data_IF_702159228548
#
_entry.id   IF_702159228548
#
_cell.length_a   1.000
_cell.length_b   1.000
_cell.length_c   1.000
_cell.angle_alpha   90.00
_cell.angle_beta   90.00
_cell.angle_gamma   90.00
#
_symmetry.space_group_name_H-M   'P 1'
#
loop_
_entity.id
_entity.type
_entity.pdbx_description
1 polymer ?
#
# COMPACT_ATOMS: atom_id res chain seq x y z
N UNK A 1 11.87 10.18 16.28
CA UNK A 1 10.50 9.88 17.20
C UNK A 1 9.46 11.26 16.94
N UNK A 2 10.13 12.58 17.15
CA UNK A 2 9.17 13.45 16.61
C UNK A 2 8.76 14.07 15.44
N UNK A 3 9.91 13.61 14.52
CA UNK A 3 10.20 13.67 12.82
C UNK A 3 9.01 12.70 12.40
N UNK A 4 8.68 11.75 12.77
CA UNK A 4 7.91 10.56 12.56
C UNK A 4 6.46 11.54 12.97
N UNK A 5 5.95 11.69 13.97
CA UNK A 5 4.99 12.21 14.44
C UNK A 5 4.51 13.59 13.74
N UNK A 6 5.34 14.17 13.30
CA UNK A 6 5.02 15.77 12.60
C UNK A 6 5.01 15.37 10.60
N UNK A 7 5.27 14.41 10.40
CA UNK A 7 5.05 13.70 9.30
C UNK A 7 3.84 13.12 9.22
N UNK A 8 3.01 12.42 10.51
CA UNK A 8 2.00 11.74 10.40
C UNK A 8 1.22 13.30 10.60
N UNK A 9 1.28 14.03 11.33
CA UNK A 9 0.62 15.35 11.56
C UNK A 9 0.16 15.88 10.01
N UNK A 10 0.91 16.42 9.45
CA UNK A 10 1.27 16.82 7.83
C UNK A 10 0.49 16.08 7.14
N UNK A 11 0.78 14.51 6.69
CA UNK A 11 -0.30 13.45 6.04
C UNK A 11 -1.33 13.71 6.40
N UNK A 12 -1.99 13.58 7.63
CA UNK A 12 -3.37 14.12 8.27
C UNK A 12 -4.14 15.14 7.72
N UNK A 13 -3.45 15.87 8.14
CA UNK A 13 -4.01 17.37 7.65
C UNK A 13 -4.37 17.55 6.14
N UNK A 14 -3.75 17.57 5.45
CA UNK A 14 -3.51 17.19 4.18
C UNK A 14 -4.32 16.57 3.46
N UNK A 15 -4.93 15.26 4.01
CA UNK A 15 -5.46 14.10 3.97
C UNK A 15 -7.14 14.50 3.93
N UNK A 16 -7.02 15.94 5.22
CA UNK A 16 -8.74 16.35 5.69
C UNK A 16 -8.78 17.54 4.77
N UNK A 17 -7.83 18.19 4.61
CA UNK A 17 -8.12 19.73 3.72
C UNK A 17 -8.48 19.13 1.97
N UNK A 18 -7.54 18.23 1.19
CA UNK A 18 -8.38 17.34 0.18
C UNK A 18 -9.65 16.93 0.24
N UNK A 19 -10.12 15.63 1.38
CA UNK A 19 -11.31 15.83 1.37
C UNK A 19 -12.36 16.53 1.64
N UNK A 20 -12.06 18.05 2.02
CA UNK A 20 -13.18 19.09 2.07
C UNK A 20 -13.18 19.67 0.74
N UNK A 21 -12.12 19.75 -0.07
CA UNK A 21 -11.93 20.65 -1.17
C UNK A 21 -12.91 19.59 -2.11
N UNK A 22 -12.71 18.57 -2.11
CA UNK A 22 -13.95 17.45 -2.90
C UNK A 22 -15.26 17.28 -2.67
N UNK A 23 -15.83 17.47 -1.53
CA UNK A 23 -16.95 17.32 -0.82
C UNK A 23 -17.71 19.13 -1.53
N UNK A 24 -17.20 19.92 -1.16
CA UNK A 24 -17.15 21.36 -1.81
C UNK A 24 -17.19 21.12 -3.36
N UNK A 25 -16.72 20.76 -3.95
CA UNK A 25 -16.78 20.60 -5.41
C UNK A 25 -17.92 20.35 -6.31
N UNK A 26 -18.03 19.06 -5.67
CA UNK A 26 -19.37 18.01 -5.59
C UNK A 26 -20.59 18.59 -5.48
N UNK A 27 -20.42 19.69 -4.32
CA UNK A 27 -21.61 20.55 -4.09
C UNK A 27 -22.04 21.45 -5.45
N UNK A 28 -20.93 22.25 -5.89
CA UNK A 28 -21.28 23.27 -7.06
C UNK A 28 -21.39 22.68 -8.23
N UNK A 29 -21.65 21.37 -8.66
CA UNK A 29 -21.23 20.85 -10.00
C UNK A 29 -22.94 20.39 -10.20
N UNK A 30 -23.84 20.27 -9.10
CA UNK A 30 -25.07 20.21 -8.70
C UNK A 30 -26.61 20.84 -9.03
N UNK A 31 -25.27 22.04 -9.61
CA UNK A 31 -26.39 23.10 -9.91
C UNK A 31 -26.59 24.18 -11.21
N UNK A 32 -25.91 22.89 -11.69
CA UNK A 32 -25.47 23.75 -13.73
C UNK A 32 -26.16 22.91 -14.43
N UNK A 33 -27.61 23.48 -14.96
CA UNK A 33 -28.22 22.80 -16.26
C UNK A 33 -27.86 21.80 -17.32
N UNK A 34 -28.79 21.15 -17.10
CA UNK A 34 -29.62 21.07 -18.81
C UNK A 34 -28.61 20.99 -20.17
N UNK A 35 -28.05 20.02 -20.59
CA UNK A 35 -27.45 20.12 -22.05
C UNK A 35 -27.23 18.31 -22.31
N UNK A 36 -28.36 17.97 -22.12
CA UNK A 36 -28.08 16.21 -22.34
C UNK A 36 -28.91 15.34 -23.20
N UNK A 37 -28.61 14.87 -24.29
CA UNK A 37 -28.98 13.76 -25.45
C UNK A 37 -28.27 13.40 -26.41
N UNK A 38 -27.05 13.90 -26.58
CA UNK A 38 -25.56 13.58 -27.66
C UNK A 38 -24.73 13.75 -26.93
N UNK A 39 -24.09 13.58 -26.02
CA UNK A 39 -23.19 12.89 -25.24
C UNK A 39 -23.45 11.81 -24.62
N UNK A 40 -24.29 10.97 -24.22
CA UNK A 40 -24.87 10.03 -23.76
C UNK A 40 -24.69 8.82 -24.23
N UNK A 41 -24.59 8.97 -25.67
CA UNK A 41 -24.06 8.11 -26.66
C UNK A 41 -22.47 7.90 -26.74
N UNK A 42 -21.68 8.54 -26.65
CA UNK A 42 -20.22 8.30 -26.45
C UNK A 42 -20.01 7.69 -24.95
N UNK A 43 -20.66 8.48 -24.20
CA UNK A 43 -20.08 8.28 -22.63
C UNK A 43 -20.78 6.60 -22.49
N UNK A 44 -21.73 6.27 -23.46
CA UNK A 44 -22.29 4.58 -23.24
C UNK A 44 -21.18 3.68 -24.14
N UNK A 45 -20.29 4.31 -25.03
CA UNK A 45 -19.63 3.32 -25.27
C UNK A 45 -17.96 3.26 -24.65
N UNK A 46 -17.72 4.42 -24.11
CA UNK A 46 -16.43 4.99 -23.03
C UNK A 46 -16.98 3.86 -21.87
N UNK A 47 -17.97 4.12 -21.39
CA UNK A 47 -18.27 3.69 -20.23
C UNK A 47 -18.43 1.63 -20.27
N UNK A 48 -18.89 1.05 -21.35
CA UNK A 48 -18.98 -0.14 -21.56
C UNK A 48 -17.30 -0.55 -22.04
N UNK A 49 -15.60 0.49 -22.37
CA UNK A 49 -14.55 -0.09 -21.98
C UNK A 49 -13.84 0.12 -20.80
N UNK A 50 -14.48 1.30 -20.01
CA UNK A 50 -13.83 1.75 -19.15
C UNK A 50 -14.45 0.14 -18.00
N UNK A 51 -15.95 -0.42 -17.92
CA UNK A 51 -16.34 -1.50 -17.30
C UNK A 51 -15.49 -2.63 -17.46
N UNK A 52 -15.17 -2.88 -18.70
CA UNK A 52 -14.11 -4.02 -18.93
C UNK A 52 -12.74 -3.76 -18.54
N UNK A 53 -12.53 -2.50 -18.53
CA UNK A 53 -10.94 -2.54 -17.86
C UNK A 53 -10.99 -2.48 -16.63
N UNK A 54 -12.17 -2.04 -16.05
CA UNK A 54 -12.34 -1.98 -14.67
C UNK A 54 -12.69 -3.86 -13.91
N UNK A 55 -13.17 -4.22 -14.93
CA UNK A 55 -13.50 -6.33 -14.39
C UNK A 55 -12.33 -7.02 -14.78
N UNK A 56 -11.24 -6.52 -15.52
CA UNK A 56 -10.39 -7.20 -15.81
C UNK A 56 -9.19 -6.81 -14.98
N UNK A 57 -9.05 -5.42 -14.26
CA UNK A 57 -8.47 -5.18 -13.60
C UNK A 57 -8.91 -5.54 -11.98
N UNK A 58 -10.27 -5.79 -11.56
CA UNK A 58 -10.52 -6.45 -10.37
C UNK A 58 -10.11 -7.98 -10.46
N UNK A 59 -10.43 -8.88 -11.91
CA UNK A 59 -9.88 -10.36 -12.06
C UNK A 59 -8.59 -10.30 -11.60
N UNK A 60 -7.59 -9.36 -12.11
CA UNK A 60 -5.91 -9.64 -11.95
C UNK A 60 -6.14 -9.20 -10.87
N UNK A 61 -6.34 -8.87 -9.65
CA UNK A 61 -6.17 -8.38 -8.36
C UNK A 61 -6.39 -9.40 -7.45
N UNK A 62 -8.10 -10.10 -8.03
CA UNK A 62 -8.36 -11.40 -7.44
C UNK A 62 -7.56 -12.52 -7.73
N UNK A 63 -7.09 -12.86 -8.99
CA UNK A 63 -6.19 -13.79 -9.08
C UNK A 63 -4.57 -13.55 -8.21
N UNK A 64 -4.38 -12.32 -8.48
CA UNK A 64 -3.17 -12.23 -7.27
C UNK A 64 -2.88 -12.42 -6.28
N UNK A 65 -4.46 -12.44 -5.30
CA UNK A 65 -4.87 -12.79 -4.10
C UNK A 65 -4.94 -13.91 -3.64
N UNK A 66 -4.07 -14.93 -4.11
CA UNK A 66 -3.72 -16.53 -3.96
C UNK A 66 -3.71 -16.51 -2.18
N UNK A 67 -4.04 -17.50 -1.85
CA UNK A 67 -4.65 -18.01 -0.71
C UNK A 67 -4.22 -18.08 0.74
N UNK A 68 -3.19 -17.07 0.86
CA UNK A 68 -2.22 -16.78 2.09
C UNK A 68 -2.90 -15.45 2.97
N UNK A 69 -3.62 -14.48 2.49
CA UNK A 69 -3.54 -13.27 2.99
C UNK A 69 -4.84 -12.40 2.74
N UNK A 70 -5.63 -12.47 1.45
CA UNK A 70 -7.07 -12.15 1.16
C UNK A 70 -7.95 -11.75 1.76
N UNK A 71 -8.11 -13.12 3.02
CA UNK A 71 -9.74 -13.43 3.59
C UNK A 71 -9.41 -12.14 5.12
N UNK A 72 -9.03 -10.89 4.93
CA UNK A 72 -9.17 -10.00 6.20
C UNK A 72 -9.45 -8.98 5.53
N UNK A 73 -9.84 -8.58 4.62
CA UNK A 73 -9.87 -6.76 4.26
C UNK A 73 -12.10 -6.96 4.35
N UNK A 74 -12.30 -7.49 3.95
CA UNK A 74 -14.18 -7.26 4.19
C UNK A 74 -14.38 -8.00 5.51
N UNK A 75 -13.51 -8.77 6.93
CA UNK A 75 -14.13 -8.61 8.22
C UNK A 75 -13.44 -7.19 8.84
N UNK A 76 -14.02 -6.75 10.02
CA UNK A 76 -13.55 -5.80 10.40
C UNK A 76 -11.81 -6.39 11.15
N UNK A 77 -10.95 -5.59 11.08
CA UNK A 77 -9.72 -5.71 10.85
C UNK A 77 -9.79 -5.43 13.21
N UNK A 78 -10.28 -6.97 13.54
CA UNK A 78 -9.71 -6.58 15.44
C UNK A 78 -8.33 -6.87 15.64
N UNK A 79 -8.03 -5.29 16.01
CA UNK A 79 -6.72 -5.26 16.70
C UNK A 79 -7.10 -5.27 18.06
N UNK A 80 -5.99 -5.98 18.33
CA UNK A 80 -5.80 -5.94 20.33
C UNK A 80 -4.23 -5.81 20.93
N UNK A 81 -4.47 -4.82 21.78
CA UNK A 81 -3.23 -3.95 22.40
C UNK A 81 -2.74 -5.24 22.98
N UNK A 82 -1.17 -5.75 22.73
CA UNK A 82 -0.45 -6.52 23.78
C UNK A 82 0.35 -5.60 24.83
N UNK A 83 0.51 -5.91 26.38
CA UNK A 83 1.42 -5.63 27.23
C UNK A 83 2.18 -5.14 26.33
N UNK A 84 2.85 -6.00 25.49
CA UNK A 84 4.35 -6.22 25.13
C UNK A 84 4.62 -5.69 23.99
N UNK A 85 3.84 -4.31 23.50
CA UNK A 85 3.95 -3.88 22.12
C UNK A 85 5.88 -3.25 21.78
N UNK A 86 5.96 -2.31 23.02
CA UNK A 86 6.95 -2.07 22.63
C UNK A 86 8.32 -2.43 22.66
N UNK A 87 8.30 -3.96 23.27
CA UNK A 87 9.49 -5.32 23.08
C UNK A 87 9.27 -5.55 21.13
N UNK A 88 7.66 -5.98 21.08
CA UNK A 88 7.45 -6.65 19.58
C UNK A 88 8.32 -5.29 18.49
N UNK A 89 7.98 -4.33 18.97
CA UNK A 89 7.97 -3.55 17.67
C UNK A 89 9.89 -3.26 17.68
N UNK A 90 10.72 -3.02 18.89
CA UNK A 90 11.96 -3.15 19.10
C UNK A 90 12.60 -4.31 18.72
N UNK A 91 11.91 -5.74 18.12
CA UNK A 91 12.30 -6.85 17.51
C UNK A 91 11.97 -6.86 16.15
N UNK A 92 11.06 -6.36 15.85
CA UNK A 92 10.18 -6.45 14.92
C UNK A 92 11.82 -5.25 13.61
N UNK A 93 12.18 -3.98 14.10
CA UNK A 93 12.77 -3.64 13.57
C UNK A 93 14.34 -4.09 13.71
N UNK A 94 14.57 -4.89 14.68
CA UNK A 94 15.93 -5.78 14.86
C UNK A 94 16.00 -6.97 13.03
N UNK A 95 14.77 -7.65 12.97
CA UNK A 95 14.98 -8.45 12.54
C UNK A 95 15.16 -8.16 11.03
N UNK A 96 14.24 -6.93 10.53
CA UNK A 96 14.14 -5.84 9.57
C UNK A 96 15.83 -5.64 9.58
N UNK A 97 16.48 -5.11 10.32
CA UNK A 97 17.72 -5.17 9.99
C UNK A 97 18.51 -6.38 9.58
N UNK A 98 18.65 -7.28 10.46
CA UNK A 98 19.26 -8.65 10.26
C UNK A 98 18.59 -9.03 9.17
N UNK A 99 17.76 -8.83 8.56
CA UNK A 99 17.65 -9.55 7.20
C UNK A 99 17.69 -8.49 6.21
N UNK A 100 18.43 -7.21 6.21
CA UNK A 100 18.98 -6.51 5.25
C UNK A 100 20.51 -6.67 5.29
N UNK A 101 20.82 -7.37 6.20
CA UNK A 101 22.21 -7.18 6.73
C UNK A 101 22.57 -8.60 6.12
N UNK A 102 22.00 -9.40 6.30
CA UNK A 102 21.98 -11.17 5.80
C UNK A 102 21.86 -11.04 3.99
N UNK A 103 20.86 -10.09 3.65
CA UNK A 103 20.59 -10.20 1.73
C UNK A 103 22.05 -9.67 1.92
N UNK A 104 22.65 -8.34 2.29
CA UNK A 104 23.83 -7.68 1.78
C UNK A 104 25.17 -8.25 1.69
N UNK A 105 24.83 -9.68 3.18
CA UNK A 105 26.27 -10.75 2.48
C UNK A 105 25.77 -11.71 1.34
N UNK A 106 25.11 -12.02 1.35
CA UNK A 106 24.30 -13.24 0.35
C UNK A 106 24.78 -11.90 -0.74
N UNK A 107 24.65 -11.17 -1.40
CA UNK A 107 24.99 -10.44 -2.47
C UNK A 107 26.66 -9.98 -2.63
N UNK A 108 27.10 -10.21 -1.64
CA UNK A 108 28.60 -10.38 -1.81
C UNK A 108 29.41 -11.55 -1.28
N UNK A 109 30.27 -11.91 -2.42
CA UNK A 109 30.84 -13.62 -2.36
C UNK A 109 32.41 -13.09 -1.82
N UNK A 110 32.59 -11.80 -1.25
CA UNK A 110 33.54 -11.93 -0.42
C UNK A 110 33.17 -11.58 1.19
N UNK A 111 32.12 -11.57 1.71
CA UNK A 111 31.52 -11.66 2.90
C UNK A 111 31.58 -12.51 3.49
N UNK A 112 31.55 -14.20 2.49
CA UNK A 112 31.74 -15.78 2.86
C UNK A 112 32.94 -15.97 3.55
N UNK A 113 33.06 -16.52 4.43
CA UNK A 113 34.37 -16.83 5.11
C UNK A 113 35.03 -17.93 4.27
N UNK A 114 36.03 -17.57 3.93
CA UNK A 114 36.84 -18.14 3.45
C UNK A 114 37.38 -19.17 3.69
N UNK A 115 37.52 -21.05 3.36
CA UNK A 115 37.86 -21.89 4.16
C UNK A 115 39.32 -21.74 4.66
N UNK A 116 40.17 -21.92 5.75
CA UNK A 116 41.20 -21.68 5.88
C UNK A 116 42.30 -22.52 5.32
N UNK A 117 43.81 -21.68 4.45
CA UNK A 117 44.11 -22.47 3.74
C UNK A 117 44.99 -22.76 4.56
N UNK A 118 44.96 -24.40 5.45
CA UNK A 118 46.22 -25.26 5.77
C UNK A 118 47.11 -25.32 4.81
N UNK A 119 48.16 -24.68 4.32
CA UNK A 119 49.82 -24.86 4.35
C UNK A 119 50.25 -25.71 4.78
N UNK A 120 49.31 -27.04 5.00
CA UNK A 120 50.68 -28.24 5.41
C UNK A 120 51.51 -28.90 4.23
N UNK A 121 52.51 -28.61 3.94
CA UNK A 121 53.53 -28.77 2.61
C UNK A 121 53.69 -27.85 2.21
#
# INVERSE_FOLDING_TARGET
MDREIEKVKKEYEEKQRKKREKEKEKDKEKDGEKADDKKKAEEEEESKKDEKEKDDKIKSIQNAAGPVDASTDDMPRIYSLHKNFYQMRVDRLKAIEKSKRDRQRLQNPSTFPSVPKTDLS
#
